data_IF_389895870519
#
_entry.id   IF_389895870519
#
_cell.length_a   1.000
_cell.length_b   1.000
_cell.length_c   1.000
_cell.angle_alpha   90.00
_cell.angle_beta   90.00
_cell.angle_gamma   90.00
#
_symmetry.space_group_name_H-M   'P 1'
#
loop_
_entity.id
_entity.type
_entity.pdbx_description
1 polymer ?
#
# COMPACT_ATOMS: atom_id res chain seq x y z
N UNK A 1 9.61 -0.76 3.13
CA UNK A 1 8.65 -2.21 2.94
C UNK A 1 8.04 -2.52 4.19
N UNK A 2 8.90 -2.45 5.62
CA UNK A 2 8.66 -2.76 7.09
C UNK A 2 7.37 -2.47 7.62
N UNK A 3 6.58 -1.51 6.69
CA UNK A 3 5.33 -0.89 7.69
C UNK A 3 4.48 -1.17 6.52
N UNK A 4 2.97 -1.82 6.81
CA UNK A 4 2.17 -2.27 6.44
C UNK A 4 1.35 -1.58 5.01
N UNK A 5 1.44 0.20 5.35
CA UNK A 5 1.13 1.40 4.53
C UNK A 5 1.78 1.15 3.36
N UNK A 6 3.53 1.43 3.37
CA UNK A 6 4.51 1.34 2.60
C UNK A 6 4.47 0.14 1.65
N UNK A 7 4.27 -1.27 2.49
CA UNK A 7 3.60 -2.81 1.28
C UNK A 7 2.88 -2.78 0.82
N UNK A 8 1.58 -1.86 0.85
CA UNK A 8 0.53 -1.74 0.26
C UNK A 8 0.82 -1.35 -1.14
N UNK A 9 1.82 -0.21 -1.23
CA UNK A 9 1.87 0.94 -1.95
C UNK A 9 2.84 -0.07 -2.93
N UNK A 10 3.90 -0.63 -2.55
CA UNK A 10 4.78 -1.38 -3.27
C UNK A 10 4.59 -2.62 -4.22
N UNK A 11 3.53 -3.16 -2.96
CA UNK A 11 2.18 -4.42 -3.94
C UNK A 11 1.54 -3.41 -5.21
N UNK A 12 0.79 -2.72 -4.86
CA UNK A 12 0.22 -2.04 -6.15
C UNK A 12 1.34 -1.42 -6.83
N UNK A 13 1.85 -1.25 -6.93
CA UNK A 13 2.97 -1.23 -8.20
C UNK A 13 4.21 -2.11 -8.64
N UNK A 14 3.52 -3.22 -8.09
CA UNK A 14 3.87 -4.76 -8.94
C UNK A 14 5.05 -5.10 -8.07
N UNK A 15 5.92 -4.70 -7.45
CA UNK A 15 6.78 -5.41 -5.93
C UNK A 15 6.72 -6.70 -5.62
N UNK A 16 6.91 -7.78 -6.03
CA UNK A 16 6.91 -9.06 -5.87
C UNK A 16 7.28 -9.76 -4.25
N UNK A 17 8.51 -8.96 -4.22
CA UNK A 17 9.32 -9.49 -2.99
C UNK A 17 10.15 -8.32 -2.06
N UNK A 18 9.94 -8.21 -1.23
CA UNK A 18 10.07 -7.24 -0.08
C UNK A 18 11.23 -7.97 1.15
N UNK A 19 12.05 -7.20 1.45
CA UNK A 19 12.81 -7.21 2.51
C UNK A 19 12.04 -6.66 3.09
N UNK A 20 12.46 -7.50 4.88
CA UNK A 20 11.59 -6.92 6.02
C UNK A 20 12.52 -7.29 7.07
N UNK A 21 12.00 -6.67 8.24
CA UNK A 21 12.56 -7.07 9.67
C UNK A 21 11.96 -8.13 10.01
N UNK A 22 12.35 -8.62 10.78
CA UNK A 22 11.52 -9.81 11.59
C UNK A 22 10.45 -9.34 12.21
N UNK A 23 10.75 -8.49 13.08
CA UNK A 23 9.40 -7.99 13.30
C UNK A 23 8.07 -7.39 12.85
N UNK A 24 8.56 -7.24 11.69
CA UNK A 24 8.16 -6.65 10.93
C UNK A 24 6.75 -7.41 9.58
N UNK A 25 7.39 -8.82 9.53
CA UNK A 25 6.92 -9.86 8.52
C UNK A 25 5.85 -10.14 8.95
N UNK A 26 4.84 -10.41 10.54
CA UNK A 26 3.65 -10.43 10.83
C UNK A 26 2.66 -9.48 10.05
N UNK A 27 2.64 -8.37 10.65
CA UNK A 27 1.92 -7.21 10.10
C UNK A 27 1.98 -7.08 8.73
N UNK A 28 2.97 -7.50 8.24
CA UNK A 28 2.94 -6.66 6.39
C UNK A 28 2.32 -7.54 6.02
N UNK A 29 2.90 -9.27 6.28
CA UNK A 29 1.54 -10.45 5.38
C UNK A 29 0.57 -10.25 6.30
N UNK A 30 0.14 -10.31 7.29
CA UNK A 30 -1.31 -10.42 7.55
C UNK A 30 -1.96 -8.98 6.34
N UNK A 31 -1.44 -7.93 6.40
CA UNK A 31 -1.94 -7.11 5.20
C UNK A 31 -1.91 -7.35 3.91
N UNK A 32 -0.85 -8.02 3.43
CA UNK A 32 -0.67 -8.33 2.32
C UNK A 32 -1.85 -9.68 1.48
N UNK A 33 -2.02 -10.34 3.09
CA UNK A 33 -3.05 -11.48 2.49
C UNK A 33 -4.45 -11.16 2.17
N UNK A 34 -4.81 -9.73 2.22
CA UNK A 34 -6.01 -9.51 2.66
C UNK A 34 -6.56 -8.01 1.78
N UNK A 35 -5.03 -8.23 0.86
CA UNK A 35 -4.88 -7.10 -0.02
C UNK A 35 -5.85 -6.97 -1.62
N UNK A 36 -6.56 -6.59 -2.01
CA UNK A 36 -7.13 -6.50 -3.26
C UNK A 36 -5.70 -5.11 -4.21
N UNK A 37 -5.03 -5.94 -4.29
CA UNK A 37 -3.50 -5.27 -5.31
C UNK A 37 -4.56 -4.52 -6.67
N UNK A 38 -5.68 -5.31 -7.03
CA UNK A 38 -5.75 -4.02 -8.17
C UNK A 38 -6.72 -3.01 -7.90
N UNK A 39 -7.36 -3.33 -7.06
CA UNK A 39 -8.09 -2.19 -6.33
C UNK A 39 -6.81 -1.25 -5.65
N UNK A 40 -5.90 -1.37 -5.11
CA UNK A 40 -5.25 -0.61 -4.33
C UNK A 40 -4.42 0.01 -5.53
N UNK A 41 -3.98 -0.58 -7.09
CA UNK A 41 -3.27 -0.14 -8.04
C UNK A 41 -4.32 1.06 -8.76
N UNK A 42 -5.75 0.88 -8.50
CA UNK A 42 -6.67 1.51 -9.73
C UNK A 42 -6.44 3.17 -8.26
N UNK A 43 -6.01 3.24 -7.08
CA UNK A 43 -6.04 4.17 -6.52
C UNK A 43 -4.89 4.70 -6.23
N UNK A 44 -4.05 3.79 -6.43
CA UNK A 44 -2.46 4.67 -6.61
C UNK A 44 -1.60 5.30 -8.22
N UNK A 45 -2.35 4.64 -9.10
CA UNK A 45 -1.74 4.64 -10.10
C UNK A 45 -1.92 6.46 -10.80
N UNK A 46 -3.47 6.91 -10.54
CA UNK A 46 -3.96 7.78 -10.99
C UNK A 46 -2.88 8.92 -10.46
N UNK A 47 -3.05 9.00 -8.65
CA UNK A 47 -2.51 9.36 -7.81
C UNK A 47 -0.83 9.81 -8.45
N UNK A 48 -0.12 9.18 -8.86
CA UNK A 48 1.33 8.96 -9.38
C UNK A 48 1.52 9.56 -10.57
N UNK A 49 0.32 10.05 -11.27
CA UNK A 49 0.41 10.50 -12.47
C UNK A 49 -0.45 11.81 -12.38
N UNK A 50 -0.54 12.34 -11.60
CA UNK A 50 -0.68 14.14 -11.04
C UNK A 50 0.42 14.70 -11.06
N UNK A 51 0.80 15.31 -12.34
CA UNK A 51 2.46 16.47 -12.28
C UNK A 51 2.26 17.77 -11.35
N UNK A 52 0.91 17.78 -11.09
CA UNK A 52 0.53 19.22 -10.08
C UNK A 52 1.23 19.55 -9.07
N UNK A 53 1.31 18.54 -7.71
CA UNK A 53 2.47 18.10 -7.20
C UNK A 53 1.19 18.63 -5.86
N UNK A 54 -0.15 18.53 -6.17
CA UNK A 54 -1.19 19.07 -4.87
C UNK A 54 -1.55 17.94 -4.34
N UNK A 55 -1.15 16.42 -4.44
CA UNK A 55 -1.69 14.95 -4.03
C UNK A 55 -0.96 14.81 -2.99
N UNK A 56 -2.15 14.22 -2.19
CA UNK A 56 -1.62 13.19 -0.74
C UNK A 56 -1.71 12.00 -1.41
N UNK A 57 -0.68 11.80 -2.05
CA UNK A 57 -0.77 9.58 -1.88
C UNK A 57 -1.02 9.19 -0.46
N UNK A 58 -0.09 9.41 0.42
CA UNK A 58 0.00 8.53 1.57
C UNK A 58 -1.56 9.00 2.00
N UNK A 59 -2.17 9.89 2.05
CA UNK A 59 -3.22 10.30 2.90
C UNK A 59 -4.29 9.28 2.26
N UNK A 60 -4.70 9.35 0.91
CA UNK A 60 -5.38 8.44 -0.30
C UNK A 60 -5.14 6.95 0.21
N UNK A 61 -4.02 6.60 -0.14
CA UNK A 61 -4.05 4.90 0.12
C UNK A 61 -4.05 4.83 1.96
N UNK A 62 -4.07 5.80 2.47
CA UNK A 62 -4.26 5.02 4.04
C UNK A 62 -5.96 5.48 3.95
N UNK A 63 -6.47 5.97 3.92
CA UNK A 63 -7.79 6.00 2.90
C UNK A 63 -8.28 4.91 2.87
N UNK A 64 -7.70 4.50 1.49
CA UNK A 64 -7.84 3.40 0.75
C UNK A 64 -8.00 1.85 2.25
N UNK A 65 -7.11 2.08 2.45
CA UNK A 65 -6.47 0.98 3.29
C UNK A 65 -7.74 0.44 4.60
N UNK A 66 -8.08 1.72 5.16
CA UNK A 66 -9.11 2.19 5.87
C UNK A 66 -10.40 1.19 5.52
N UNK A 67 -10.89 1.65 4.37
CA UNK A 67 -12.22 1.76 3.48
C UNK A 67 -11.96 0.14 3.21
N UNK A 68 -11.35 -0.86 3.02
CA UNK A 68 -10.53 -1.88 3.07
C UNK A 68 -10.36 -2.78 3.75
N UNK A 69 -10.67 -2.24 5.64
CA UNK A 69 -10.68 -2.98 6.55
C UNK A 69 -9.16 -3.68 6.88
N UNK A 70 -8.08 -3.11 6.13
CA UNK A 70 -6.69 -3.28 6.35
C UNK A 70 -5.99 -2.71 7.69
N UNK A 71 -5.28 -3.72 8.21
CA UNK A 71 -4.59 -3.41 9.33
C UNK A 71 -3.22 -2.86 9.16
N UNK A 72 -3.21 -1.10 9.62
CA UNK A 72 -1.91 -0.35 9.30
C UNK A 72 -0.67 -0.51 10.71
#
# INVERSE_FOLDING_TARGET
ASRPLESIALAALGYRALSLSPAAIGPVKSTLLRLDVEAARAVLLPLLADTTGTVDVRGALRAFAEQSGLLL
#
